data_IF_316115723911
#
_entry.id   IF_316115723911
#
_cell.length_a   1.000
_cell.length_b   1.000
_cell.length_c   1.000
_cell.angle_alpha   90.00
_cell.angle_beta   90.00
_cell.angle_gamma   90.00
#
_symmetry.space_group_name_H-M   'P 1'
#
loop_
_entity.id
_entity.type
_entity.pdbx_description
1 polymer ?
#
# COMPACT_ATOMS: atom_id res chain seq x y z
N UNK A 1 -23.86 36.71 -21.99
CA UNK A 1 -23.02 35.49 -21.26
C UNK A 1 -22.83 35.66 -19.69
N UNK A 2 -23.17 35.80 -18.78
CA UNK A 2 -23.04 35.63 -17.45
C UNK A 2 -21.17 34.70 -17.00
N UNK A 3 -20.91 35.01 -15.41
CA UNK A 3 -19.76 34.81 -15.36
C UNK A 3 -20.03 33.16 -15.06
N UNK A 4 -21.10 32.62 -14.42
CA UNK A 4 -21.45 31.30 -14.53
C UNK A 4 -21.57 30.64 -15.58
N UNK A 5 -21.73 31.25 -16.75
CA UNK A 5 -21.93 30.68 -18.05
C UNK A 5 -20.90 30.30 -18.55
N UNK A 6 -19.56 31.07 -18.24
CA UNK A 6 -18.19 30.95 -18.57
C UNK A 6 -17.81 29.64 -17.77
N UNK A 7 -17.59 30.03 -16.71
CA UNK A 7 -17.79 28.69 -15.50
C UNK A 7 -17.63 27.36 -16.13
N UNK A 8 -19.03 27.30 -16.44
CA UNK A 8 -19.71 25.87 -17.05
C UNK A 8 -19.23 25.56 -18.44
N UNK A 9 -18.56 26.00 -18.93
CA UNK A 9 -18.26 26.24 -20.37
C UNK A 9 -16.60 25.84 -20.41
N UNK A 10 -15.87 26.25 -19.16
CA UNK A 10 -14.60 25.53 -19.29
C UNK A 10 -14.46 23.79 -18.92
N UNK A 11 -13.57 23.68 -19.94
CA UNK A 11 -13.25 21.94 -20.07
C UNK A 11 -12.87 21.44 -18.94
N UNK A 12 -13.40 20.81 -18.26
CA UNK A 12 -12.90 19.62 -16.91
C UNK A 12 -11.39 19.04 -17.59
N UNK A 13 -10.33 19.27 -16.81
CA UNK A 13 -8.84 18.43 -17.40
C UNK A 13 -9.29 16.97 -17.62
N UNK A 14 -9.00 16.17 -18.62
CA UNK A 14 -9.45 14.78 -18.94
C UNK A 14 -8.34 13.94 -18.17
N UNK A 15 -7.57 14.50 -17.08
CA UNK A 15 -6.78 13.50 -16.10
C UNK A 15 -5.36 13.34 -16.88
N UNK A 16 -4.95 14.23 -18.13
CA UNK A 16 -4.16 13.74 -18.79
C UNK A 16 -2.73 14.57 -18.63
N UNK A 17 -2.48 15.48 -17.69
CA UNK A 17 -1.60 16.49 -17.30
C UNK A 17 -0.70 15.69 -16.90
N UNK A 18 0.28 15.93 -17.60
CA UNK A 18 1.93 15.32 -16.82
C UNK A 18 2.07 13.78 -17.66
N UNK A 19 1.29 12.54 -17.64
CA UNK A 19 1.80 11.50 -18.09
C UNK A 19 0.57 10.82 -18.57
N UNK A 20 1.06 9.90 -19.61
CA UNK A 20 0.59 9.21 -20.07
C UNK A 20 -0.11 8.16 -19.04
N UNK A 21 -1.40 7.48 -19.03
CA UNK A 21 -2.18 6.69 -17.99
C UNK A 21 -1.48 5.27 -18.35
N UNK A 22 -0.78 5.30 -16.31
CA UNK A 22 0.12 3.87 -16.25
C UNK A 22 -1.28 2.77 -16.83
N UNK A 23 -0.26 1.78 -17.75
CA UNK A 23 -1.03 1.37 -18.15
C UNK A 23 -1.51 -0.03 -17.07
N UNK A 24 -2.63 -0.49 -17.07
CA UNK A 24 -3.36 -1.14 -15.56
C UNK A 24 -2.25 -2.40 -16.10
N UNK A 25 -1.78 -2.33 -14.66
CA UNK A 25 -1.27 -4.15 -14.58
C UNK A 25 -1.89 -4.78 -14.99
N UNK A 26 -1.44 -5.99 -15.51
CA UNK A 26 -2.70 -6.77 -15.92
C UNK A 26 -2.45 -7.78 -15.13
N UNK A 27 -3.68 -8.50 -15.14
CA UNK A 27 -4.00 -9.39 -13.88
C UNK A 27 -2.79 -10.30 -13.54
N UNK A 28 -1.95 -10.15 -12.15
CA UNK A 28 -1.18 -10.83 -12.18
C UNK A 28 -1.67 -12.48 -12.07
N UNK A 29 -1.26 -13.76 -12.71
CA UNK A 29 -1.33 -14.78 -12.41
C UNK A 29 -1.68 -15.40 -11.14
N UNK A 30 -2.69 -15.97 -10.27
CA UNK A 30 -3.41 -15.87 -8.66
C UNK A 30 -1.59 -16.86 -8.60
N UNK A 31 -0.97 -16.55 -7.61
CA UNK A 31 0.05 -17.35 -6.63
C UNK A 31 -0.18 -18.90 -6.82
N UNK A 32 0.65 -19.67 -6.74
CA UNK A 32 0.63 -20.94 -6.29
C UNK A 32 -0.12 -21.11 -4.31
N UNK A 33 -1.31 -21.51 -4.59
CA UNK A 33 -1.83 -21.97 -3.31
C UNK A 33 -0.87 -23.06 -2.61
N UNK A 34 -0.28 -22.21 -1.89
CA UNK A 34 0.60 -23.10 -0.34
C UNK A 34 -0.57 -24.18 0.41
N UNK A 35 0.12 -24.93 0.61
CA UNK A 35 -0.12 -25.82 1.71
C UNK A 35 0.00 -25.68 3.23
N UNK A 36 -0.77 -26.08 4.31
CA UNK A 36 -0.91 -25.45 5.26
C UNK A 36 0.84 -25.77 5.65
N UNK A 37 1.27 -26.91 5.37
CA UNK A 37 2.29 -27.56 5.70
C UNK A 37 3.64 -26.64 5.19
N UNK A 38 3.80 -26.39 3.64
CA UNK A 38 4.53 -25.26 3.11
C UNK A 38 4.35 -23.67 3.70
N UNK A 39 3.25 -23.29 4.31
CA UNK A 39 3.13 -22.09 4.89
C UNK A 39 3.75 -22.38 6.00
N UNK A 40 3.43 -23.38 7.13
CA UNK A 40 4.16 -23.85 8.05
C UNK A 40 6.15 -24.03 8.26
N UNK A 41 6.31 -24.07 7.31
CA UNK A 41 7.63 -24.30 7.02
C UNK A 41 8.68 -23.09 6.64
N UNK A 42 7.85 -22.28 5.00
CA UNK A 42 8.24 -20.64 5.49
C UNK A 42 8.15 -19.91 6.55
N UNK A 43 7.36 -20.15 7.30
CA UNK A 43 6.99 -18.94 8.30
C UNK A 43 8.41 -19.42 9.52
N UNK A 44 8.20 -20.58 9.38
CA UNK A 44 9.78 -21.01 11.00
C UNK A 44 11.12 -20.36 9.98
N UNK A 45 11.65 -21.12 8.57
CA UNK A 45 12.48 -20.06 7.76
C UNK A 45 12.52 -18.38 8.15
N UNK A 46 11.42 -18.15 8.36
CA UNK A 46 11.22 -16.68 7.77
C UNK A 46 11.41 -16.09 9.66
N UNK A 47 10.90 -16.73 10.07
CA UNK A 47 10.90 -16.17 12.04
C UNK A 47 12.41 -16.42 12.25
N UNK A 48 13.44 -17.43 11.78
CA UNK A 48 14.86 -17.75 11.84
C UNK A 48 15.87 -16.70 11.21
N UNK A 49 15.20 -16.29 10.28
CA UNK A 49 15.80 -15.26 9.59
C UNK A 49 15.91 -13.95 10.40
N UNK A 50 14.52 -13.78 10.99
CA UNK A 50 14.09 -12.11 11.31
C UNK A 50 14.59 -12.58 12.90
N UNK A 51 15.28 -13.46 13.24
CA UNK A 51 15.46 -13.57 14.78
C UNK A 51 16.96 -12.30 15.04
N UNK A 52 16.88 -11.50 15.50
CA UNK A 52 17.87 -10.60 16.07
C UNK A 52 18.33 -9.57 15.24
N UNK A 53 17.37 -9.48 13.71
CA UNK A 53 17.51 -8.76 12.60
C UNK A 53 16.98 -7.22 13.11
N UNK A 54 17.60 -5.96 13.07
CA UNK A 54 17.65 -5.03 13.07
C UNK A 54 17.86 -4.13 11.59
N UNK A 55 17.12 -3.50 10.90
CA UNK A 55 17.17 -2.70 9.82
C UNK A 55 17.78 -1.43 10.55
N UNK A 56 19.76 -1.56 9.86
CA UNK A 56 19.91 0.09 10.66
C UNK A 56 19.89 1.47 9.93
N UNK A 57 18.81 1.68 8.97
CA UNK A 57 18.21 2.79 8.27
C UNK A 57 17.51 4.09 9.41
N UNK A 58 18.48 4.78 9.03
CA UNK A 58 17.60 6.00 9.76
C UNK A 58 16.21 6.04 10.27
N UNK A 59 15.40 5.83 9.19
CA UNK A 59 14.08 5.78 9.01
C UNK A 59 13.68 4.82 10.05
N UNK A 60 14.31 3.70 9.69
CA UNK A 60 13.82 2.56 11.17
C UNK A 60 14.13 3.15 12.41
N UNK A 61 14.95 3.55 12.65
CA UNK A 61 15.68 4.05 13.83
C UNK A 61 15.06 5.13 14.54
N UNK A 62 14.13 6.20 13.94
CA UNK A 62 13.60 7.61 13.99
C UNK A 62 12.33 6.75 14.60
N UNK A 63 11.59 5.86 13.89
CA UNK A 63 10.26 5.29 13.91
C UNK A 63 10.08 4.23 15.26
N UNK A 64 11.41 3.61 15.65
CA UNK A 64 11.32 2.90 16.33
C UNK A 64 11.72 4.09 17.59
N UNK A 65 11.79 5.09 17.89
CA UNK A 65 11.81 6.17 18.87
C UNK A 65 10.90 7.08 18.67
N UNK A 66 9.79 6.88 17.80
CA UNK A 66 8.69 7.72 17.90
C UNK A 66 7.53 6.80 18.69
N UNK A 67 6.43 7.84 19.60
CA UNK A 67 5.88 6.95 20.27
C UNK A 67 4.57 6.63 19.21
N UNK A 68 4.77 5.29 19.39
CA UNK A 68 3.22 4.90 18.49
C UNK A 68 2.22 5.00 19.07
N UNK A 69 1.17 5.76 18.11
CA UNK A 69 0.19 5.76 18.31
C UNK A 69 -1.20 5.24 17.37
N UNK A 70 -0.60 4.05 18.46
CA UNK A 70 -1.90 3.36 17.40
C UNK A 70 -3.16 3.61 17.53
N UNK A 71 -3.52 4.03 16.47
CA UNK A 71 -5.35 3.67 16.63
C UNK A 71 -5.77 2.57 16.61
N UNK A 72 -6.69 2.22 17.58
CA UNK A 72 -7.20 0.62 17.53
C UNK A 72 -8.37 1.85 16.32
N UNK A 73 -8.92 0.97 15.18
CA UNK A 73 -9.39 0.84 14.33
C UNK A 73 -10.53 -0.54 15.10
N UNK A 74 -11.94 -0.04 15.78
CA UNK A 74 -12.80 -0.81 16.33
C UNK A 74 -13.90 -0.71 14.77
N UNK A 75 -14.10 -1.99 14.61
CA UNK A 75 -15.01 -2.46 13.51
C UNK A 75 -14.60 -3.76 12.56
N UNK A 76 -15.20 -4.46 11.85
CA UNK A 76 -16.59 -5.34 12.20
C UNK A 76 -16.24 -6.94 12.48
N UNK A 77 -17.23 -7.53 13.29
CA UNK A 77 -17.26 -9.29 12.87
C UNK A 77 -18.33 -9.07 12.42
N UNK A 78 -18.08 -9.91 11.28
CA UNK A 78 -19.51 -10.41 10.35
C UNK A 78 -18.99 -11.65 10.12
#
# INVERSE_FOLDING_TARGET
MNAYDRLMAEALPTGTFGHARPAKPRPASPAPRWTPEEQAAHLADLNAALDGWQDPSETATRDRRRPRRLRVIDGQAA
#
